data_IF_695802996327
#
_entry.id   IF_695802996327
#
_cell.length_a   1.000
_cell.length_b   1.000
_cell.length_c   1.000
_cell.angle_alpha   90.00
_cell.angle_beta   90.00
_cell.angle_gamma   90.00
#
_symmetry.space_group_name_H-M   'P 1'
#
loop_
_entity.id
_entity.type
_entity.pdbx_description
1 polymer ?
#
# COMPACT_ATOMS: atom_id res chain seq x y z
N UNK A 1 1.01 -19.70 16.88
CA UNK A 1 2.09 -19.95 15.52
C UNK A 1 2.58 -18.41 15.10
N UNK A 2 3.62 -18.66 14.70
CA UNK A 2 4.53 -17.63 13.98
C UNK A 2 3.95 -16.51 12.75
N UNK A 3 3.78 -15.72 12.99
CA UNK A 3 3.89 -14.92 11.76
C UNK A 3 4.16 -15.28 10.45
N UNK A 4 3.11 -15.82 9.38
CA UNK A 4 3.78 -16.32 8.22
C UNK A 4 4.85 -15.33 7.35
N UNK A 5 5.73 -15.69 6.63
CA UNK A 5 6.77 -15.08 6.14
C UNK A 5 6.94 -15.28 4.26
N UNK A 6 7.13 -14.27 3.65
CA UNK A 6 7.12 -14.84 2.63
C UNK A 6 8.81 -14.27 1.68
N UNK A 7 9.48 -14.78 0.61
CA UNK A 7 10.42 -14.60 -0.05
C UNK A 7 10.37 -13.68 -0.90
N UNK A 8 10.51 -12.39 -0.71
CA UNK A 8 9.93 -11.10 -1.76
C UNK A 8 11.32 -11.37 -3.17
N UNK A 9 12.35 -11.70 -2.38
CA UNK A 9 13.83 -11.80 -3.38
C UNK A 9 14.66 -12.20 -2.24
N UNK A 10 15.90 -13.13 -3.13
CA UNK A 10 16.54 -14.17 -2.40
C UNK A 10 17.05 -13.91 -1.13
N UNK A 11 17.34 -12.51 -0.84
CA UNK A 11 18.17 -11.77 0.39
C UNK A 11 17.19 -11.29 1.04
N UNK A 12 15.54 -11.34 0.56
CA UNK A 12 14.78 -10.44 1.03
C UNK A 12 13.45 -10.95 1.84
N UNK A 13 13.58 -11.51 2.81
CA UNK A 13 11.95 -12.04 3.65
C UNK A 13 11.05 -10.97 4.32
N UNK A 14 10.24 -10.79 4.31
CA UNK A 14 9.49 -10.22 4.34
C UNK A 14 8.01 -10.85 4.83
N UNK A 15 7.63 -10.21 6.24
CA UNK A 15 6.50 -10.40 6.72
C UNK A 15 5.39 -10.42 5.86
N UNK A 16 3.93 -11.55 5.41
CA UNK A 16 2.76 -11.75 4.88
C UNK A 16 1.70 -10.38 5.68
N UNK A 17 2.11 -9.63 6.41
CA UNK A 17 1.91 -8.43 6.96
C UNK A 17 2.76 -7.39 6.78
N UNK A 18 2.30 -6.25 6.29
CA UNK A 18 3.01 -5.25 6.17
C UNK A 18 2.45 -4.20 6.82
N UNK A 19 2.92 -3.45 7.80
CA UNK A 19 2.48 -2.50 8.43
C UNK A 19 2.86 -1.18 8.18
N UNK A 20 1.56 -0.16 7.14
CA UNK A 20 1.94 0.81 6.35
C UNK A 20 1.52 2.10 7.45
N UNK A 21 2.31 2.71 7.17
CA UNK A 21 2.45 3.43 8.40
C UNK A 21 1.87 5.29 7.75
N UNK A 22 0.70 5.16 6.94
CA UNK A 22 0.59 6.75 6.50
C UNK A 22 -0.44 7.38 7.38
N UNK A 23 -0.91 6.87 8.52
CA UNK A 23 -1.86 7.74 9.89
C UNK A 23 -0.32 8.34 10.33
N UNK A 24 0.72 8.27 10.46
CA UNK A 24 1.63 8.36 11.57
C UNK A 24 2.15 9.77 11.61
N UNK A 25 2.00 10.89 12.29
CA UNK A 25 1.68 12.26 12.50
C UNK A 25 0.50 13.04 11.88
N UNK A 26 -0.07 12.25 11.77
CA UNK A 26 -2.13 12.99 11.09
C UNK A 26 -2.81 12.29 12.06
N UNK A 27 -3.88 11.34 12.16
CA UNK A 27 -4.27 10.26 12.69
C UNK A 27 -3.98 10.27 14.37
N UNK A 28 -2.79 9.82 14.44
CA UNK A 28 -1.45 9.03 15.48
C UNK A 28 -0.56 10.27 15.75
N UNK A 29 -0.55 10.29 16.34
CA UNK A 29 0.39 11.24 17.21
C UNK A 29 2.14 10.55 17.27
N UNK A 30 2.59 10.65 17.83
CA UNK A 30 3.85 9.94 18.09
C UNK A 30 4.21 9.07 18.91
N UNK A 31 3.49 9.27 20.30
CA UNK A 31 3.22 8.51 20.82
C UNK A 31 2.28 6.82 20.84
N UNK A 32 1.80 7.45 19.98
CA UNK A 32 0.52 6.50 19.67
C UNK A 32 1.30 5.36 18.36
N UNK A 33 1.81 6.24 17.30
CA UNK A 33 2.89 5.65 16.39
C UNK A 33 3.69 4.38 16.90
N UNK A 34 4.36 5.21 17.96
CA UNK A 34 5.53 4.38 18.93
C UNK A 34 4.81 2.84 19.56
N UNK A 35 3.58 3.06 19.78
CA UNK A 35 2.81 1.85 20.52
C UNK A 35 2.39 0.90 19.69
N UNK A 36 2.03 1.65 18.17
CA UNK A 36 1.64 0.58 17.39
C UNK A 36 2.84 0.36 16.22
N UNK A 37 3.79 0.53 16.49
CA UNK A 37 4.99 0.04 15.88
C UNK A 37 5.57 -0.77 17.02
N UNK A 38 5.92 -0.83 18.15
CA UNK A 38 6.23 -1.70 19.45
C UNK A 38 5.28 -2.81 19.61
N UNK A 39 4.05 -3.24 19.25
CA UNK A 39 2.51 -3.77 19.30
C UNK A 39 3.53 -5.01 17.70
N UNK A 40 3.31 -4.29 16.80
CA UNK A 40 3.34 -4.89 15.36
C UNK A 40 4.65 -5.56 15.47
N UNK A 41 6.06 -4.86 15.95
CA UNK A 41 7.58 -5.51 15.66
C UNK A 41 7.60 -6.49 16.98
N UNK A 42 7.37 -6.02 18.15
CA UNK A 42 8.06 -6.83 18.84
C UNK A 42 6.82 -7.95 19.84
N UNK A 43 5.68 -7.98 19.70
CA UNK A 43 4.44 -8.70 19.75
C UNK A 43 3.95 -9.78 18.24
N UNK A 44 3.93 -8.73 17.80
CA UNK A 44 3.41 -9.49 16.14
C UNK A 44 4.35 -9.89 15.12
N UNK A 45 5.77 -9.58 15.24
CA UNK A 45 6.74 -10.41 14.73
C UNK A 45 6.70 -9.68 12.93
N UNK A 46 6.12 -8.76 12.96
CA UNK A 46 6.21 -7.98 11.78
C UNK A 46 7.48 -6.99 11.68
N UNK A 47 8.01 -7.64 10.22
CA UNK A 47 9.42 -6.75 10.17
C UNK A 47 9.24 -6.25 9.07
N UNK A 48 8.17 -6.18 8.00
CA UNK A 48 7.90 -4.79 6.75
C UNK A 48 7.44 -4.33 7.09
N UNK A 49 7.53 -2.77 6.75
CA UNK A 49 7.25 -1.13 7.37
C UNK A 49 7.05 -0.78 5.91
N UNK A 50 6.16 -0.08 5.64
CA UNK A 50 5.85 0.98 4.80
C UNK A 50 5.21 2.32 4.41
N UNK A 51 6.08 3.15 4.33
CA UNK A 51 6.00 4.77 4.36
C UNK A 51 5.90 5.39 2.62
N UNK A 52 5.86 6.56 2.98
CA UNK A 52 6.17 7.29 1.70
C UNK A 52 6.86 8.91 1.90
N UNK A 53 7.37 9.38 1.34
CA UNK A 53 7.61 10.80 1.49
C UNK A 53 6.85 11.95 1.73
N UNK A 54 5.50 11.67 0.79
CA UNK A 54 4.34 11.89 0.94
C UNK A 54 3.71 12.27 2.20
N UNK A 55 3.68 10.73 3.05
CA UNK A 55 3.09 10.84 4.36
C UNK A 55 3.21 11.15 5.15
N UNK A 56 2.02 11.98 6.28
CA UNK A 56 0.78 11.29 6.91
C UNK A 56 -0.38 11.59 5.71
N UNK A 57 -1.28 11.07 5.52
CA UNK A 57 -2.59 11.11 4.76
C UNK A 57 -3.91 11.80 5.54
N UNK A 58 -4.74 12.73 5.50
CA UNK A 58 -4.23 13.55 4.15
C UNK A 58 -3.63 14.14 3.98
N UNK A 59 -2.87 14.72 3.05
CA UNK A 59 -1.48 14.98 2.09
C UNK A 59 -1.55 16.85 2.93
N UNK A 60 -0.85 17.27 3.37
CA UNK A 60 -0.34 18.71 3.51
C UNK A 60 1.07 19.25 4.42
N UNK A 61 1.38 20.07 3.69
CA UNK A 61 2.71 20.59 3.82
C UNK A 61 3.37 20.74 5.05
N UNK A 62 2.38 20.87 6.16
CA UNK A 62 3.39 20.96 7.48
C UNK A 62 3.59 20.03 8.12
N UNK A 63 2.69 18.37 7.46
CA UNK A 63 2.87 16.75 8.37
C UNK A 63 3.60 16.13 7.20
N UNK A 64 4.17 16.78 5.78
CA UNK A 64 4.73 16.02 5.08
C UNK A 64 6.42 14.73 5.08
N UNK A 65 6.42 13.80 5.02
CA UNK A 65 7.54 13.45 5.82
C UNK A 65 7.87 12.81 7.14
N UNK A 66 6.22 13.17 8.01
CA UNK A 66 6.28 12.69 9.52
C UNK A 66 6.40 11.88 9.71
N UNK A 67 5.86 10.70 8.90
CA UNK A 67 6.10 9.11 8.80
C UNK A 67 7.24 8.58 8.86
N UNK A 68 7.65 9.12 8.11
CA UNK A 68 9.22 8.75 8.08
C UNK A 68 9.89 8.58 8.85
N UNK A 69 10.16 10.54 9.88
CA UNK A 69 10.45 10.70 10.74
C UNK A 69 10.01 9.59 12.50
N UNK A 70 8.72 9.82 12.20
CA UNK A 70 8.51 8.89 13.81
C UNK A 70 8.94 6.86 13.44
N UNK A 71 9.25 7.03 12.18
CA UNK A 71 9.34 5.38 11.85
C UNK A 71 11.20 5.38 12.13
N UNK A 72 11.69 6.56 12.04
CA UNK A 72 13.24 6.44 12.30
C UNK A 72 13.56 7.24 14.06
N UNK A 73 12.58 7.67 14.40
CA UNK A 73 12.51 8.09 15.91
C UNK A 73 12.16 7.15 17.18
N UNK A 74 11.49 6.20 16.58
CA UNK A 74 11.29 5.04 16.71
C UNK A 74 12.09 3.98 16.93
N UNK A 75 12.71 3.29 15.61
CA UNK A 75 13.82 2.47 15.82
C UNK A 75 14.81 3.13 16.55
N UNK A 76 15.43 4.37 16.91
CA UNK A 76 16.47 5.01 17.84
C UNK A 76 15.65 4.83 19.04
N UNK A 77 14.72 5.28 19.47
CA UNK A 77 13.93 5.45 20.69
C UNK A 77 14.05 3.62 21.31
N UNK A 78 13.79 3.00 20.42
CA UNK A 78 14.13 1.21 20.76
C UNK A 78 15.02 0.77 20.61
N UNK A 79 15.96 0.88 20.06
CA UNK A 79 17.47 0.38 19.33
C UNK A 79 17.26 -0.63 18.56
N UNK A 80 16.00 -0.45 17.47
CA UNK A 80 15.61 -1.71 16.64
C UNK A 80 16.44 -1.91 15.87
N UNK A 81 17.48 -3.30 15.47
CA UNK A 81 18.27 -3.10 14.51
C UNK A 81 18.25 -2.89 13.13
N UNK A 82 18.65 -2.55 12.32
CA UNK A 82 18.63 -1.82 11.15
C UNK A 82 18.62 -2.93 10.18
N UNK A 83 18.91 -4.21 10.12
CA UNK A 83 18.59 -5.48 9.58
C UNK A 83 17.59 -6.31 10.07
N UNK A 84 16.96 -5.97 11.05
CA UNK A 84 16.31 -6.21 11.29
C UNK A 84 14.68 -6.01 10.96
N UNK A 85 14.34 -4.91 10.15
CA UNK A 85 13.32 -3.87 9.72
C UNK A 85 13.38 -4.12 7.93
N UNK A 86 12.71 -4.30 7.36
CA UNK A 86 12.88 -4.06 5.72
C UNK A 86 11.86 -3.11 5.78
N UNK A 87 12.81 -1.51 5.15
CA UNK A 87 12.18 -0.34 4.89
C UNK A 87 11.45 -0.51 3.84
N UNK A 88 10.31 -0.16 3.38
CA UNK A 88 9.91 0.25 1.78
C UNK A 88 9.28 2.29 2.24
N UNK A 89 9.85 2.51 1.07
CA UNK A 89 9.74 4.06 1.13
C UNK A 89 9.08 4.36 -0.49
N UNK A 90 8.85 5.69 -0.77
CA UNK A 90 8.39 5.91 -1.85
C UNK A 90 8.43 7.55 -2.32
N UNK A 91 8.97 7.53 -4.06
CA UNK A 91 8.92 8.76 -4.32
C UNK A 91 7.34 9.01 -4.98
N UNK A 92 7.03 10.28 -4.94
CA UNK A 92 6.21 10.69 -4.79
C UNK A 92 5.84 11.06 -7.10
N UNK A 93 4.97 11.07 -7.75
CA UNK A 93 5.21 10.79 -9.04
C UNK A 93 4.59 12.08 -9.03
N UNK A 94 4.23 12.76 -10.21
CA UNK A 94 3.48 14.04 -10.43
C UNK A 94 2.14 14.69 -10.17
N UNK A 95 2.36 15.53 -9.47
CA UNK A 95 0.96 16.34 -8.75
C UNK A 95 0.92 17.67 -8.72
N UNK A 96 -0.48 18.08 -9.40
CA UNK A 96 -0.58 19.28 -9.39
C UNK A 96 -1.68 19.70 -8.13
N UNK A 97 -1.28 18.68 -7.57
CA UNK A 97 -2.26 19.42 -5.68
C UNK A 97 -0.87 19.71 -4.90
N UNK A 98 0.07 18.83 -4.66
CA UNK A 98 1.15 18.82 -3.66
C UNK A 98 2.53 19.79 -4.16
N UNK A 99 2.58 20.63 -4.50
CA UNK A 99 2.56 21.35 -4.65
C UNK A 99 4.44 21.98 -4.14
N UNK A 100 3.98 21.29 -2.45
CA UNK A 100 5.47 21.63 -1.54
C UNK A 100 6.37 20.03 -1.43
N UNK A 101 5.86 19.47 -2.26
CA UNK A 101 6.68 18.29 -2.42
C UNK A 101 7.81 18.46 -3.47
N UNK A 102 9.10 18.65 -3.23
CA UNK A 102 10.66 19.44 -4.20
C UNK A 102 9.82 20.01 -4.92
N UNK A 103 9.56 21.39 -4.62
CA UNK A 103 9.16 22.57 -5.14
C UNK A 103 7.60 22.34 -6.27
N UNK A 104 6.91 21.00 -6.15
CA UNK A 104 5.86 20.66 -6.55
C UNK A 104 6.74 19.10 -7.17
N UNK A 105 6.42 18.27 -7.28
CA UNK A 105 6.43 17.02 -8.26
C UNK A 105 6.34 17.09 -9.31
N UNK A 106 6.84 18.00 -10.41
CA UNK A 106 6.40 17.88 -11.74
C UNK A 106 6.83 16.55 -12.75
N UNK A 107 7.72 15.79 -12.39
CA UNK A 107 7.99 14.95 -12.80
C UNK A 107 8.61 13.63 -12.41
N UNK A 108 9.00 12.49 -12.62
CA UNK A 108 9.96 11.31 -12.06
C UNK A 108 11.20 11.30 -12.57
N UNK A 109 11.90 12.86 -12.96
CA UNK A 109 12.84 12.74 -13.89
C UNK A 109 14.56 12.33 -12.61
N UNK A 110 15.31 11.98 -13.02
CA UNK A 110 16.39 11.46 -12.56
C UNK A 110 17.00 12.75 -11.12
N UNK A 111 16.80 13.91 -11.44
CA UNK A 111 17.12 15.20 -10.25
C UNK A 111 16.27 14.72 -9.04
N UNK A 112 14.54 14.29 -9.47
CA UNK A 112 13.39 13.85 -8.84
C UNK A 112 13.49 12.64 -7.64
N UNK A 113 13.82 11.74 -8.44
CA UNK A 113 13.97 10.49 -7.99
C UNK A 113 15.24 10.87 -6.95
N UNK A 114 16.20 11.45 -7.23
CA UNK A 114 17.83 11.35 -6.43
C UNK A 114 17.46 11.93 -5.69
N UNK A 115 16.64 13.17 -5.66
CA UNK A 115 16.05 14.05 -4.07
C UNK A 115 15.10 13.26 -3.28
N UNK A 116 14.50 12.71 -3.89
CA UNK A 116 13.57 12.27 -2.57
C UNK A 116 14.11 11.00 -2.35
N UNK A 117 15.13 10.24 -2.70
CA UNK A 117 15.83 9.09 -1.55
C UNK A 117 16.59 10.09 -0.79
N UNK A 118 17.49 10.98 -1.47
CA UNK A 118 18.37 11.30 -0.56
C UNK A 118 17.78 12.07 0.86
N UNK A 119 16.54 13.03 0.64
CA UNK A 119 15.74 13.24 1.46
C UNK A 119 14.86 12.40 2.37
N UNK A 120 14.62 11.19 1.67
CA UNK A 120 13.96 9.93 2.62
C UNK A 120 14.71 9.48 3.43
N UNK A 121 16.05 8.90 2.96
CA UNK A 121 17.30 8.63 3.77
C UNK A 121 17.34 9.37 5.16
N UNK A 122 16.99 10.52 4.88
CA UNK A 122 18.08 11.44 6.11
C UNK A 122 16.90 11.93 6.59
N UNK A 123 15.00 11.54 6.17
CA UNK A 123 14.12 11.72 7.91
C UNK A 123 14.33 10.36 8.59
N UNK A 124 14.72 9.13 7.50
CA UNK A 124 14.77 7.90 7.91
C UNK A 124 16.26 7.48 9.33
N UNK A 125 16.93 8.20 8.87
CA UNK A 125 18.05 8.12 9.34
C UNK A 125 18.82 6.97 8.85
N UNK A 126 18.78 6.70 8.05
CA UNK A 126 19.55 5.03 7.67
C UNK A 126 20.43 5.38 6.41
N UNK A 127 21.49 4.45 5.96
CA UNK A 127 22.09 4.62 5.07
C UNK A 127 21.46 4.02 3.52
N UNK A 128 20.81 3.50 3.77
CA UNK A 128 19.54 2.56 2.74
C UNK A 128 18.42 1.89 2.95
N UNK A 129 17.91 1.86 1.81
CA UNK A 129 16.10 2.03 2.00
C UNK A 129 16.33 0.19 1.42
N UNK A 130 15.17 -0.93 2.16
CA UNK A 130 15.10 -2.06 1.45
C UNK A 130 13.98 -2.01 0.15
N UNK A 131 13.72 -1.25 -0.25
CA UNK A 131 12.51 -1.64 -1.19
C UNK A 131 12.18 -0.10 -1.42
N UNK A 132 12.76 0.13 -2.39
CA UNK A 132 12.32 2.00 -3.21
C UNK A 132 11.35 2.07 -4.21
N UNK A 133 10.39 2.48 -4.12
CA UNK A 133 8.75 2.47 -4.68
C UNK A 133 8.56 3.27 -5.73
N UNK A 134 8.26 3.67 -6.61
CA UNK A 134 7.52 4.96 -7.46
C UNK A 134 6.41 4.87 -6.90
N UNK A 135 5.85 5.71 -6.40
CA UNK A 135 4.35 6.05 -5.61
C UNK A 135 2.95 5.57 -6.82
N UNK A 136 3.18 6.65 -7.73
CA UNK A 136 2.47 6.20 -9.39
C UNK A 136 2.78 6.74 -10.30
N UNK A 137 2.61 6.12 -11.80
CA UNK A 137 3.14 6.80 -12.96
C UNK A 137 3.24 8.13 -13.05
N UNK A 138 4.81 8.13 -13.72
CA UNK A 138 5.33 9.73 -14.56
C UNK A 138 3.71 10.24 -15.18
N UNK A 139 3.25 8.75 -16.34
CA UNK A 139 2.64 8.90 -17.26
C UNK A 139 0.48 9.15 -16.61
N UNK A 140 0.15 9.49 -17.61
CA UNK A 140 -1.44 9.54 -17.52
C UNK A 140 -1.60 8.15 -16.95
N UNK A 141 -2.24 7.38 -16.29
CA UNK A 141 -3.03 6.48 -15.84
C UNK A 141 -4.29 6.76 -15.06
N UNK A 142 -5.14 6.14 -15.60
CA UNK A 142 -6.61 5.80 -14.62
C UNK A 142 -6.44 5.15 -13.08
N UNK A 143 -6.69 6.41 -12.36
CA UNK A 143 -6.37 6.07 -10.90
C UNK A 143 -7.33 6.37 -9.56
N UNK A 144 -7.68 6.05 -8.68
CA UNK A 144 -8.56 6.70 -7.33
C UNK A 144 -10.01 6.82 -7.62
N UNK A 145 -10.19 5.95 -8.64
CA UNK A 145 -11.44 4.84 -8.97
C UNK A 145 -11.76 5.51 -10.10
N UNK A 146 -10.94 5.76 -11.13
CA UNK A 146 -10.81 5.28 -12.18
C UNK A 146 -10.24 4.18 -13.10
N UNK A 147 -10.95 3.57 -13.87
CA UNK A 147 -10.25 2.36 -14.48
C UNK A 147 -10.42 2.86 -16.00
N UNK A 148 -10.81 3.25 -17.06
CA UNK A 148 -10.85 3.79 -18.21
C UNK A 148 -9.44 4.51 -18.92
N UNK A 149 -8.95 3.54 -19.62
CA UNK A 149 -7.70 4.83 -20.09
C UNK A 149 -8.31 5.28 -20.91
N UNK A 150 -8.14 6.56 -20.93
CA UNK A 150 -8.14 7.69 -22.14
C UNK A 150 -7.03 8.05 -22.97
N UNK A 151 -6.78 7.74 -24.12
CA UNK A 151 -5.55 8.34 -24.53
C UNK A 151 -5.40 10.09 -25.20
N UNK A 152 -6.86 10.79 -24.65
CA UNK A 152 -6.53 12.44 -24.93
C UNK A 152 -6.36 12.97 -23.45
N UNK A 153 -6.08 12.36 -22.57
CA UNK A 153 -5.11 12.95 -21.18
C UNK A 153 -4.25 12.28 -21.35
N UNK A 154 -3.76 11.96 -22.42
CA UNK A 154 -1.90 12.34 -22.03
C UNK A 154 -1.54 13.47 -22.09
N UNK A 155 -0.24 12.95 -21.52
CA UNK A 155 0.57 14.59 -21.43
C UNK A 155 2.08 13.91 -20.97
N UNK A 156 3.08 14.83 -21.84
CA UNK A 156 4.79 14.69 -22.27
C UNK A 156 5.03 13.95 -20.58
N UNK A 157 5.43 13.11 -20.55
CA UNK A 157 5.92 12.63 -19.49
C UNK A 157 7.27 12.22 -19.34
N UNK A 158 7.83 11.84 -18.41
CA UNK A 158 9.79 11.17 -18.11
C UNK A 158 9.95 9.76 -18.90
N UNK A 159 10.30 9.58 -19.51
CA UNK A 159 10.20 8.04 -20.19
C UNK A 159 11.02 7.25 -18.68
N UNK A 160 10.27 5.70 -18.85
CA UNK A 160 10.62 4.42 -18.01
C UNK A 160 11.91 4.66 -18.29
N UNK A 161 12.94 4.97 -19.00
CA UNK A 161 14.25 4.42 -19.13
C UNK A 161 15.23 5.41 -18.18
N UNK A 162 14.58 6.81 -18.26
CA UNK A 162 15.53 7.52 -17.57
C UNK A 162 15.14 7.23 -15.92
N UNK A 163 13.73 6.82 -15.74
CA UNK A 163 13.39 6.72 -14.55
C UNK A 163 14.51 5.54 -13.61
N UNK A 164 14.60 4.57 -14.83
CA UNK A 164 15.30 3.52 -14.41
C UNK A 164 16.91 3.95 -14.52
N UNK A 165 17.20 4.45 -15.42
CA UNK A 165 18.59 4.73 -15.13
C UNK A 165 18.99 6.00 -13.55
N UNK A 166 18.36 6.35 -13.48
CA UNK A 166 18.13 6.95 -11.97
C UNK A 166 18.31 6.26 -10.84
N UNK A 167 17.28 4.92 -10.95
CA UNK A 167 16.80 4.15 -9.40
C UNK A 167 17.80 3.27 -9.85
N UNK A 168 18.92 2.71 -10.89
CA UNK A 168 20.06 1.92 -10.98
C UNK A 168 21.25 2.65 -10.67
N UNK A 169 21.51 4.12 -10.94
CA UNK A 169 22.63 4.75 -9.99
C UNK A 169 22.04 4.56 -8.40
N UNK A 170 20.91 4.72 -8.03
CA UNK A 170 20.78 4.76 -6.44
C UNK A 170 21.26 3.14 -5.80
N UNK A 171 20.76 2.11 -6.56
CA UNK A 171 21.28 0.89 -5.97
C UNK A 171 22.19 0.94 -6.17
N UNK A 172 23.33 1.10 -7.28
CA UNK A 172 24.77 1.28 -7.36
C UNK A 172 25.36 2.13 -6.68
N UNK A 173 24.92 2.98 -5.89
CA UNK A 173 25.50 3.64 -4.69
C UNK A 173 25.02 3.06 -3.47
N UNK A 174 24.55 2.20 -3.59
CA UNK A 174 24.10 1.27 -2.43
C UNK A 174 22.75 2.08 -1.01
N UNK A 175 22.09 2.83 -1.67
CA UNK A 175 21.26 4.18 -1.22
C UNK A 175 19.67 3.13 -1.17
N UNK A 176 19.53 2.43 -2.08
CA UNK A 176 18.61 1.53 -1.86
C UNK A 176 18.69 -0.56 -2.31
N UNK A 177 18.40 -1.01 -2.19
CA UNK A 177 18.71 -2.54 -2.37
C UNK A 177 17.48 -2.88 -3.95
N UNK A 178 16.53 -2.72 -3.81
CA UNK A 178 15.93 -3.18 -4.62
C UNK A 178 14.28 -1.96 -5.18
N UNK A 179 13.79 -2.16 -6.58
CA UNK A 179 12.59 -1.36 -6.64
C UNK A 179 11.53 -2.18 -6.98
N UNK A 180 9.97 -1.29 -6.45
CA UNK A 180 9.17 -1.87 -6.54
C UNK A 180 8.45 -0.47 -7.57
N UNK A 181 7.31 -0.56 -8.10
CA UNK A 181 6.34 0.01 -8.62
C UNK A 181 4.84 0.07 -7.79
N UNK A 182 4.00 1.03 -8.11
CA UNK A 182 3.38 1.14 -7.24
C UNK A 182 1.82 1.81 -8.13
N UNK A 183 0.73 1.96 -7.88
CA UNK A 183 -0.39 2.24 -8.49
C UNK A 183 -0.18 1.98 -10.42
N UNK A 184 0.73 0.87 -10.82
CA UNK A 184 0.82 0.59 -12.38
C UNK A 184 -0.19 -0.29 -12.42
N UNK A 185 -0.39 -0.40 -14.05
CA UNK A 185 -0.71 -1.53 -15.16
C UNK A 185 -0.16 -2.39 -15.86
N UNK A 186 -0.98 -3.35 -16.46
CA UNK A 186 0.13 -4.32 -16.85
C UNK A 186 1.03 -3.67 -18.39
N UNK A 187 0.71 -3.05 -18.92
CA UNK A 187 1.45 -1.56 -19.69
C UNK A 187 3.08 -1.72 -19.47
N UNK A 188 2.92 -1.04 -17.70
CA UNK A 188 4.10 -0.17 -16.91
C UNK A 188 4.65 -1.18 -16.38
N UNK A 189 4.24 -2.33 -15.85
CA UNK A 189 4.91 -3.50 -15.17
C UNK A 189 6.08 -3.65 -16.56
N UNK A 190 5.25 -4.38 -17.48
CA UNK A 190 6.06 -5.28 -18.30
C UNK A 190 7.23 -4.13 -19.47
N UNK A 191 6.41 -2.89 -19.45
CA UNK A 191 7.69 -1.88 -20.18
C UNK A 191 8.42 -1.38 -19.26
N UNK A 192 8.50 -1.62 -17.67
CA UNK A 192 9.87 -1.33 -16.62
C UNK A 192 10.74 -2.52 -17.01
N UNK A 193 10.05 -3.83 -17.00
CA UNK A 193 10.63 -4.76 -16.85
C UNK A 193 11.69 -5.51 -18.46
N UNK A 194 11.02 -4.84 -19.71
CA UNK A 194 11.64 -4.68 -20.95
C UNK A 194 12.60 -4.06 -20.70
N UNK A 195 12.77 -2.78 -20.66
CA UNK A 195 13.66 -1.49 -20.31
C UNK A 195 14.90 -2.10 -19.04
N UNK A 196 14.39 -2.60 -18.49
CA UNK A 196 15.30 -2.75 -17.16
C UNK A 196 16.84 -3.88 -17.34
N UNK A 197 16.13 -4.74 -18.37
CA UNK A 197 17.53 -5.57 -19.21
C UNK A 197 18.74 -4.85 -19.38
N UNK A 198 18.14 -3.36 -20.01
CA UNK A 198 19.61 -2.72 -20.16
C UNK A 198 19.99 -1.70 -19.37
N UNK A 199 19.82 -1.97 -18.18
CA UNK A 199 20.27 -1.61 -16.63
C UNK A 199 20.91 -2.40 -15.35
N UNK A 200 20.83 -4.00 -16.27
CA UNK A 200 21.11 -5.03 -15.46
C UNK A 200 19.75 -5.29 -13.73
N UNK A 201 18.47 -4.32 -14.16
CA UNK A 201 17.76 -4.24 -13.23
C UNK A 201 16.53 -4.77 -13.28
N UNK A 202 16.21 -5.63 -14.30
CA UNK A 202 15.27 -6.52 -14.05
C UNK A 202 15.00 -7.78 -13.11
N UNK A 203 16.56 -7.91 -12.39
CA UNK A 203 15.83 -9.02 -10.91
C UNK A 203 15.76 -7.80 -9.94
N UNK A 204 15.67 -7.09 -9.85
CA UNK A 204 15.65 -5.56 -9.07
C UNK A 204 14.11 -5.12 -8.69
N UNK A 205 13.58 -5.23 -10.26
CA UNK A 205 12.07 -4.99 -9.81
C UNK A 205 11.41 -5.84 -9.04
N UNK A 206 11.21 -6.05 -8.29
CA UNK A 206 10.87 -7.88 -7.42
C UNK A 206 8.96 -7.30 -7.26
N UNK A 207 8.56 -6.09 -6.90
CA UNK A 207 7.01 -5.85 -6.36
C UNK A 207 5.97 -4.68 -6.89
N UNK A 208 5.03 -4.84 -7.23
CA UNK A 208 4.15 -3.81 -7.39
C UNK A 208 3.07 -3.82 -6.20
N UNK A 209 2.74 -2.42 -5.86
CA UNK A 209 1.57 -2.09 -4.60
C UNK A 209 0.71 -1.58 -5.37
N UNK A 210 -0.41 -2.29 -5.54
CA UNK A 210 -2.05 -1.96 -5.65
C UNK A 210 -2.74 -2.20 -4.85
N UNK A 211 -3.82 -1.42 -4.97
CA UNK A 211 -5.14 -1.89 -4.25
C UNK A 211 -5.45 -3.26 -4.60
N UNK A 212 -5.75 -4.10 -3.51
CA UNK A 212 -6.43 -5.45 -3.32
C UNK A 212 -7.07 -5.74 -2.68
N UNK A 213 -8.65 -5.94 -2.62
CA UNK A 213 -9.46 -6.42 -0.87
C UNK A 213 -10.87 -6.79 -2.16
N UNK A 214 -11.83 -6.99 -0.93
CA UNK A 214 -12.94 -7.78 -1.69
C UNK A 214 -13.83 -6.77 -2.50
N UNK A 215 -13.31 -5.30 -2.21
CA UNK A 215 -14.49 -3.86 -3.49
C UNK A 215 -13.13 -3.52 -4.53
N UNK A 216 -12.24 -4.55 -4.59
CA UNK A 216 -11.56 -4.02 -5.76
C UNK A 216 -10.16 -5.09 -5.87
N UNK A 217 -10.59 -6.38 -7.00
CA UNK A 217 -9.98 -7.14 -7.51
C UNK A 217 -9.55 -7.03 -8.94
N UNK A 218 -9.27 -6.11 -9.37
CA UNK A 218 -8.82 -5.37 -10.95
C UNK A 218 -7.42 -5.77 -10.83
N UNK A 219 -6.73 -6.34 -10.25
CA UNK A 219 -5.46 -7.17 -10.09
C UNK A 219 -5.27 -8.25 -10.15
N UNK A 220 -6.58 -9.01 -10.42
CA UNK A 220 -7.12 -10.85 -11.05
C UNK A 220 -7.04 -10.01 -12.50
N UNK A 221 -7.70 -9.61 -13.02
CA UNK A 221 -7.96 -9.48 -13.92
C UNK A 221 -6.74 -8.72 -15.02
N UNK A 222 -6.41 -7.73 -14.61
CA UNK A 222 -5.05 -6.60 -15.02
C UNK A 222 -4.16 -7.66 -15.04
N UNK A 223 -3.70 -7.47 -13.59
CA UNK A 223 -2.41 -7.77 -13.87
C UNK A 223 -1.65 -9.37 -13.19
N UNK A 224 -2.75 -10.02 -12.84
CA UNK A 224 -2.02 -11.22 -12.00
C UNK A 224 -1.26 -11.96 -13.22
N UNK A 225 -1.57 -12.16 -14.12
CA UNK A 225 -0.95 -13.11 -15.49
C UNK A 225 0.23 -12.19 -15.48
N UNK A 226 0.52 -10.66 -15.77
CA UNK A 226 1.81 -10.71 -16.10
C UNK A 226 2.69 -10.49 -15.03
N UNK A 227 2.26 -10.44 -13.54
CA UNK A 227 3.21 -10.95 -12.13
C UNK A 227 3.52 -12.45 -11.87
N UNK A 228 1.93 -12.78 -12.37
CA UNK A 228 2.52 -14.84 -12.17
C UNK A 228 4.03 -15.03 -13.44
N UNK A 229 3.80 -14.63 -14.51
CA UNK A 229 5.13 -15.25 -15.65
C UNK A 229 6.61 -14.32 -15.46
N UNK A 230 6.27 -13.05 -14.90
CA UNK A 230 7.79 -11.96 -14.32
C UNK A 230 8.09 -12.26 -13.00
N UNK A 231 7.36 -13.04 -12.06
CA UNK A 231 7.94 -12.93 -10.76
C UNK A 231 7.69 -12.09 -9.93
N UNK A 232 6.66 -11.02 -10.37
CA UNK A 232 6.44 -10.12 -9.46
C UNK A 232 5.28 -9.86 -8.74
N UNK A 233 5.72 -9.34 -7.42
CA UNK A 233 4.74 -10.11 -6.46
C UNK A 233 3.74 -9.04 -5.60
N UNK A 234 2.61 -9.28 -5.37
CA UNK A 234 1.35 -7.78 -5.03
C UNK A 234 1.77 -7.16 -3.31
N UNK A 235 2.03 -6.57 -3.50
CA UNK A 235 1.91 -6.10 -2.04
C UNK A 235 0.61 -5.08 -2.11
N UNK A 236 -0.69 -5.90 -1.44
CA UNK A 236 -1.75 -5.62 -1.43
C UNK A 236 -1.99 -4.36 -0.29
N UNK A 237 -2.17 -3.23 -1.11
CA UNK A 237 -2.73 -2.17 -0.38
C UNK A 237 -3.98 -1.73 0.03
N UNK A 238 -4.68 -0.97 1.21
CA UNK A 238 -5.54 -0.81 1.82
C UNK A 238 -6.44 -2.29 1.58
N UNK A 239 -6.29 -3.74 2.14
CA UNK A 239 -6.71 -4.59 2.16
C UNK A 239 -8.22 -4.33 3.03
N UNK A 240 -8.67 -3.34 4.03
CA UNK A 240 -9.55 -3.30 4.58
C UNK A 240 -10.23 -1.88 4.31
N UNK A 241 -9.79 -1.50 2.65
CA UNK A 241 -10.73 -0.21 1.96
C UNK A 241 -10.95 0.84 2.67
N UNK A 242 -10.06 1.21 3.67
CA UNK A 242 -9.99 2.25 4.43
C UNK A 242 -10.80 2.57 5.80
N UNK A 243 -11.15 0.68 6.45
CA UNK A 243 -11.50 0.67 7.57
C UNK A 243 -12.94 0.01 6.62
N UNK A 244 -13.84 0.11 5.71
CA UNK A 244 -14.99 0.03 5.39
C UNK A 244 -15.30 -1.21 5.10
N UNK A 245 -14.61 -2.16 4.95
CA UNK A 245 -15.01 -3.64 4.83
C UNK A 245 -15.07 -4.21 6.73
N UNK A 246 -14.76 -3.47 7.39
CA UNK A 246 -15.08 -3.91 9.10
C UNK A 246 -16.72 -3.46 9.28
N UNK A 247 -17.40 -3.08 8.44
CA UNK A 247 -18.94 -2.97 8.50
C UNK A 247 -18.98 -1.68 9.73
N UNK A 248 -18.40 -0.81 9.67
CA UNK A 248 -18.18 0.14 10.96
C UNK A 248 -19.31 1.50 10.21
N UNK A 249 -19.28 1.58 9.12
CA UNK A 249 -19.83 2.98 8.49
C UNK A 249 -21.16 2.26 7.74
N UNK A 250 -21.60 1.00 7.96
CA UNK A 250 -22.92 0.13 7.69
C UNK A 250 -24.09 0.60 9.05
N UNK A 251 -23.89 0.94 9.84
CA UNK A 251 -24.79 1.95 11.03
C UNK A 251 -25.40 3.10 11.00
N UNK A 252 -26.57 3.37 11.28
CA UNK A 252 -27.36 4.36 11.24
C UNK A 252 -26.67 5.92 11.30
N UNK A 253 -25.68 5.42 12.25
CA UNK A 253 -25.05 6.99 12.84
C UNK A 253 -23.75 6.93 12.17
N UNK A 254 -23.39 6.18 11.02
CA UNK A 254 -22.13 6.38 10.15
C UNK A 254 -21.32 5.67 10.82
N UNK A 255 -20.83 5.41 12.07
CA UNK A 255 -19.91 4.57 12.36
C UNK A 255 -19.29 5.79 13.65
N UNK A 256 -17.76 5.30 14.48
CA UNK A 256 -17.21 5.94 14.99
C UNK A 256 -16.94 7.50 14.39
N UNK A 257 -16.65 8.38 15.50
CA UNK A 257 -16.54 9.41 14.89
C UNK A 257 -15.13 10.16 14.35
N UNK A 258 -14.03 9.25 15.24
CA UNK A 258 -12.68 9.04 14.95
C UNK A 258 -12.32 8.39 14.02
N UNK A 259 -12.93 7.75 12.88
CA UNK A 259 -13.14 6.15 11.79
C UNK A 259 -12.78 7.40 10.71
N UNK A 260 -11.40 6.92 9.87
CA UNK A 260 -11.04 8.07 8.90
C UNK A 260 -11.76 8.92 8.19
N UNK A 261 -12.76 7.91 7.48
CA UNK A 261 -14.09 8.84 6.62
C UNK A 261 -14.73 9.74 7.19
N UNK A 262 -14.87 9.40 8.58
CA UNK A 262 -15.81 10.40 9.35
C UNK A 262 -14.94 11.96 9.90
N UNK A 263 -13.57 11.22 10.19
CA UNK A 263 -12.78 12.46 11.06
C UNK A 263 -12.70 13.42 9.39
N UNK A 264 -12.55 12.76 8.40
CA UNK A 264 -11.51 13.42 7.24
C UNK A 264 -12.98 13.88 6.43
N UNK A 265 -14.03 13.56 6.75
CA UNK A 265 -15.22 14.11 5.73
C UNK A 265 -15.12 15.48 5.16
N UNK A 266 -15.06 15.45 3.74
CA UNK A 266 -14.39 16.56 2.69
C UNK A 266 -13.29 17.33 2.67
N UNK A 267 -12.00 16.37 3.12
CA UNK A 267 -11.23 16.90 3.47
C UNK A 267 -9.85 15.62 2.47
N UNK A 268 -10.21 14.93 2.88
CA UNK A 268 -9.61 13.64 1.53
C UNK A 268 -10.56 13.51 0.49
N UNK A 269 -10.26 14.42 0.01
CA UNK A 269 -10.61 14.08 -1.71
C UNK A 269 -10.26 12.60 -2.63
N UNK A 270 -9.11 12.19 -2.24
CA UNK A 270 -8.81 10.81 -2.94
C UNK A 270 -9.58 9.62 -2.42
N UNK A 271 -9.49 9.61 -0.74
CA UNK A 271 -10.55 8.42 -0.66
C UNK A 271 -11.89 8.35 -0.66
N UNK A 272 -12.26 9.77 -0.51
CA UNK A 272 -13.78 9.82 -0.88
C UNK A 272 -14.56 9.40 -2.40
N UNK A 273 -13.27 9.78 -3.56
CA UNK A 273 -14.04 9.72 -4.69
C UNK A 273 -13.86 8.01 -5.11
N UNK A 274 -12.78 7.44 -4.24
CA UNK A 274 -12.69 6.39 -4.76
C UNK A 274 -13.76 5.42 -3.86
N UNK A 275 -14.39 5.28 -2.55
CA UNK A 275 -14.83 4.45 -1.75
C UNK A 275 -16.34 4.83 -1.99
N UNK A 276 -16.69 6.33 -2.02
CA UNK A 276 -17.78 6.99 -2.16
C UNK A 276 -18.90 6.29 -0.98
N UNK A 277 -18.79 6.20 0.05
CA UNK A 277 -19.63 5.80 1.02
C UNK A 277 -21.54 6.02 0.98
N UNK A 278 -21.65 6.77 0.19
CA UNK A 278 -22.71 7.41 0.18
C UNK A 278 -23.57 6.53 -1.19
N UNK A 279 -22.31 5.48 -2.06
CA UNK A 279 -23.17 4.64 -2.80
C UNK A 279 -23.86 3.39 -2.29
N UNK A 280 -24.89 3.25 -2.57
CA UNK A 280 -25.87 2.32 -2.70
C UNK A 280 -25.40 0.65 -2.28
N UNK A 281 -24.54 0.65 -3.88
CA UNK A 281 -23.39 -0.59 -4.26
C UNK A 281 -22.96 -0.95 -3.50
N UNK A 282 -21.95 0.38 -3.14
CA UNK A 282 -20.93 -0.22 -2.04
C UNK A 282 -21.20 0.19 -0.58
N UNK A 283 -22.42 -0.33 -0.20
CA UNK A 283 -22.90 -0.19 0.84
C UNK A 283 -23.53 -2.10 1.06
N UNK A 284 -24.35 -2.07 -0.03
CA UNK A 284 -24.66 -3.53 -0.19
C UNK A 284 -23.75 -4.15 -0.60
N UNK A 285 -22.74 -4.43 -1.05
CA UNK A 285 -21.55 -5.43 -1.14
C UNK A 285 -20.86 -5.50 0.43
N UNK A 286 -20.32 -4.52 0.88
CA UNK A 286 -20.10 -4.53 2.16
C UNK A 286 -21.08 -5.35 3.32
N UNK A 287 -22.34 -4.84 3.39
CA UNK A 287 -23.12 -5.81 4.17
C UNK A 287 -23.28 -7.41 3.54
N UNK A 288 -23.17 -7.60 2.41
CA UNK A 288 -23.10 -8.86 2.63
C UNK A 288 -21.93 -9.64 2.64
N UNK A 289 -20.58 -8.92 2.36
CA UNK A 289 -19.74 -9.22 3.07
C UNK A 289 -19.61 -9.55 4.66
N UNK A 290 -20.30 -8.22 5.05
CA UNK A 290 -19.85 -8.64 6.60
C UNK A 290 -21.18 -10.08 6.77
N UNK A 291 -22.48 -10.06 5.90
CA UNK A 291 -23.46 -11.10 6.34
C UNK A 291 -22.24 -12.37 6.53
N UNK A 292 -21.71 -12.55 5.25
CA UNK A 292 -20.32 -13.73 5.24
C UNK A 292 -19.88 -14.15 6.19
N UNK A 293 -18.93 -12.99 6.71
CA UNK A 293 -18.16 -13.06 8.35
C UNK A 293 -19.37 -13.31 9.50
N UNK A 294 -20.30 -13.23 9.89
CA UNK A 294 -21.42 -13.29 11.13
C UNK A 294 -21.54 -14.91 10.75
N UNK A 295 -21.91 -15.38 9.39
CA UNK A 295 -22.55 -16.53 9.26
C UNK A 295 -21.28 -17.74 9.55
N UNK A 296 -19.89 -17.37 9.31
CA UNK A 296 -18.69 -18.08 9.59
C UNK A 296 -18.49 -17.90 10.72
N UNK A 297 -18.43 -16.44 11.80
CA UNK A 297 -18.16 -16.87 13.11
C UNK A 297 -16.84 -16.50 12.95
N UNK A 298 -16.59 -15.42 11.85
CA UNK A 298 -15.04 -14.68 11.60
C UNK A 298 -15.45 -12.95 12.07
N UNK A 299 -14.29 -12.18 12.02
CA UNK A 299 -14.60 -10.71 12.10
C UNK A 299 -14.56 -10.06 10.92
N UNK A 300 -15.84 -9.25 10.44
CA UNK A 300 -15.43 -8.76 9.17
C UNK A 300 -14.13 -8.52 8.09
N UNK A 301 -13.26 -7.59 9.62
CA UNK A 301 -11.99 -7.30 9.38
C UNK A 301 -10.72 -8.75 9.14
N UNK A 302 -11.39 -9.70 9.26
CA UNK A 302 -10.49 -10.96 9.59
C UNK A 302 -10.93 -11.68 8.21
N UNK A 303 -11.79 -11.58 7.83
CA UNK A 303 -12.28 -11.96 6.61
C UNK A 303 -11.59 -11.47 5.05
N UNK A 304 -11.93 -9.76 5.49
CA UNK A 304 -11.17 -9.40 4.29
C UNK A 304 -9.83 -9.24 4.59
N UNK A 305 -9.23 -9.71 4.81
CA UNK A 305 -7.66 -9.73 5.01
C UNK A 305 -7.24 -10.57 4.82
N UNK A 306 -7.82 -12.18 5.45
CA UNK A 306 -7.44 -13.43 5.07
C UNK A 306 -7.94 -13.96 3.65
N UNK A 307 -8.96 -13.39 2.99
CA UNK A 307 -8.83 -13.25 1.64
C UNK A 307 -7.93 -12.64 0.52
N UNK A 308 -7.46 -11.43 0.93
CA UNK A 308 -6.08 -11.02 0.53
C UNK A 308 -4.86 -11.86 0.53
N UNK A 309 -4.98 -12.31 2.09
CA UNK A 309 -3.48 -13.49 1.87
C UNK A 309 -3.82 -14.74 1.47
N UNK A 310 -4.96 -15.33 0.99
CA UNK A 310 -5.23 -16.20 0.50
C UNK A 310 -4.94 -16.37 -1.34
N UNK A 311 -4.34 -14.81 -1.51
CA UNK A 311 -3.86 -14.81 -3.32
C UNK A 311 -2.54 -15.17 -3.46
N UNK A 312 -2.16 -16.47 -4.34
CA UNK A 312 -1.15 -16.83 -4.34
C UNK A 312 0.60 -15.92 -4.82
N UNK A 313 -0.44 -15.06 -5.04
CA UNK A 313 0.51 -13.77 -5.88
C UNK A 313 0.94 -12.44 -4.54
N UNK A 314 -0.16 -12.35 -3.64
CA UNK A 314 0.30 -11.28 -2.80
C UNK A 314 1.17 -12.15 -1.72
N UNK A 315 2.64 -11.14 -2.05
CA UNK A 315 3.43 -10.96 -0.53
C UNK A 315 3.37 -10.88 0.01
N UNK A 316 2.46 -9.66 0.64
CA UNK A 316 2.10 -9.00 1.77
C UNK A 316 1.04 -8.01 1.78
N UNK A 317 -0.05 -8.36 2.66
CA UNK A 317 -0.82 -7.43 2.69
C UNK A 317 -0.40 -6.13 3.71
N UNK A 318 -0.40 -4.90 3.62
CA UNK A 318 -0.11 -3.48 3.18
C UNK A 318 -1.21 -3.20 4.25
N UNK A 319 -1.62 -3.09 5.74
CA UNK A 319 -2.30 -3.04 6.73
C UNK A 319 -2.22 -1.46 7.24
N UNK A 320 -2.89 -0.68 7.84
CA UNK A 320 -3.01 0.16 8.41
C UNK A 320 -3.73 -0.23 9.93
N UNK A 321 -3.25 0.60 11.10
CA UNK A 321 -3.81 0.96 12.42
C UNK A 321 -3.76 2.05 12.96
N UNK A 322 -4.68 2.74 13.39
CA UNK A 322 -4.60 3.78 14.38
C UNK A 322 -5.07 3.02 15.88
N UNK A 323 -5.27 1.83 16.21
CA UNK A 323 -5.24 1.42 17.55
C UNK A 323 -5.07 0.01 17.86
N UNK A 324 -4.24 0.13 19.16
CA UNK A 324 -3.58 -1.44 19.07
C UNK A 324 -4.33 -2.48 18.92
N UNK A 325 -5.68 -2.76 19.40
CA UNK A 325 -6.66 -4.18 19.27
C UNK A 325 -6.88 -4.03 17.69
N UNK A 326 -6.44 -3.18 17.07
CA UNK A 326 -7.07 -3.56 15.21
C UNK A 326 -5.83 -4.38 14.52
N UNK A 327 -4.61 -4.59 15.37
CA UNK A 327 -3.24 -5.14 15.34
C UNK A 327 -3.76 -6.41 15.34
N UNK A 328 -4.25 -6.37 16.43
CA UNK A 328 -5.22 -8.30 16.96
C UNK A 328 -5.82 -8.87 15.96
N UNK A 329 -6.74 -7.87 15.14
CA UNK A 329 -7.82 -8.36 14.58
C UNK A 329 -7.22 -8.91 12.91
N UNK A 330 -6.13 -7.99 12.52
CA UNK A 330 -5.34 -8.16 11.65
C UNK A 330 -4.52 -9.75 11.74
N UNK A 331 -4.31 -10.02 12.65
CA UNK A 331 -3.03 -11.12 13.16
C UNK A 331 -4.27 -12.42 13.28
N UNK A 332 -5.24 -12.51 13.34
CA UNK A 332 -6.27 -13.30 13.28
C UNK A 332 -6.56 -13.51 12.09
N UNK A 333 -6.39 -12.77 11.31
CA UNK A 333 -6.78 -13.38 9.80
C UNK A 333 -5.80 -14.30 9.36
N UNK A 334 -4.43 -14.09 9.76
CA UNK A 334 -3.29 -15.19 8.90
C UNK A 334 -3.39 -16.82 9.59
N UNK A 335 -4.74 -16.83 10.52
CA UNK A 335 -4.79 -17.66 10.75
C UNK A 335 -6.17 -18.82 10.35
N UNK A 336 -7.02 -17.89 9.49
CA UNK A 336 -8.31 -18.06 8.79
C UNK A 336 -8.27 -19.25 7.92
N UNK A 337 -8.51 -19.98 7.97
CA UNK A 337 -8.65 -20.89 6.61
C UNK A 337 -10.35 -20.41 5.93
N UNK A 338 -9.91 -20.16 4.73
CA UNK A 338 -11.05 -19.56 3.88
C UNK A 338 -11.33 -20.69 3.24
N UNK A 339 -12.83 -21.31 3.51
CA UNK A 339 -13.43 -22.87 3.22
C UNK A 339 -13.47 -22.47 1.38
N UNK A 340 -13.76 -23.64 0.99
CA UNK A 340 -14.14 -23.46 -0.38
C UNK A 340 -15.79 -22.55 -0.41
N UNK A 341 -16.63 -23.06 0.51
CA UNK A 341 -17.97 -22.64 0.68
C UNK A 341 -17.77 -20.96 0.97
N UNK A 342 -16.86 -20.87 2.20
CA UNK A 342 -16.75 -19.08 2.21
C UNK A 342 -16.47 -18.17 0.80
N UNK A 343 -15.10 -18.73 0.14
CA UNK A 343 -15.33 -18.28 -0.75
C UNK A 343 -15.73 -18.37 -2.04
N UNK A 344 -17.01 -19.35 -2.41
CA UNK A 344 -17.42 -19.68 -3.37
C UNK A 344 -18.62 -18.18 -2.82
N UNK A 345 -19.54 -17.84 -1.94
CA UNK A 345 -20.36 -16.82 -1.15
C UNK A 345 -19.07 -15.51 -1.30
N UNK A 346 -18.31 -15.64 -1.10
CA UNK A 346 -17.35 -13.96 -1.75
C UNK A 346 -17.36 -13.84 -3.03
N UNK A 347 -17.55 -14.61 -3.87
CA UNK A 347 -17.17 -14.57 -5.41
C UNK A 347 -18.35 -14.45 -6.15
N UNK A 348 -19.73 -15.39 -5.07
CA UNK A 348 -21.07 -14.49 -5.90
C UNK A 348 -21.44 -12.90 -5.38
N UNK A 349 -21.07 -12.93 -4.43
CA UNK A 349 -21.44 -11.49 -3.89
C UNK A 349 -20.20 -10.43 -4.99
N UNK A 350 -18.87 -10.96 -5.25
CA UNK A 350 -18.52 -9.69 -6.24
C UNK A 350 -19.06 -10.21 -7.85
N UNK A 351 -19.41 -11.48 -8.07
CA UNK A 351 -20.53 -11.32 -9.20
C UNK A 351 -21.20 -10.14 -9.44
N UNK A 352 -21.79 -10.24 -8.26
CA UNK A 352 -23.34 -8.84 -8.16
C UNK A 352 -22.99 -7.58 -8.31
N UNK A 353 -21.64 -7.13 -7.86
CA UNK A 353 -21.06 -6.28 -7.18
C UNK A 353 -19.22 -6.08 -7.50
N UNK A 354 -19.13 -6.16 -9.08
CA UNK A 354 -17.88 -6.16 -9.53
C UNK A 354 -16.95 -4.96 -9.22
N UNK A 355 -15.83 -5.04 -8.57
CA UNK A 355 -15.09 -3.92 -8.06
C UNK A 355 -16.10 -2.57 -7.95
N UNK A 356 -16.48 -2.52 -7.35
CA UNK A 356 -17.01 -1.06 -6.69
C UNK A 356 -16.43 -0.12 -6.50
N UNK A 357 -15.07 -0.16 -5.82
CA UNK A 357 -14.10 0.49 -5.44
C UNK A 357 -13.13 0.59 -6.54
N UNK A 358 -12.54 0.77 -7.27
CA UNK A 358 -11.58 0.38 -8.14
C UNK A 358 -10.36 1.09 -8.07
#
# INVERSE_FOLDING_TARGET
MSLPFFHLAPDLTVSKLCFGTMTFGEQNTLSQSFRLLDEGFFVAGINFLDTAEMYPVPQHRTTQGRSEEYISRWMRARKVPRDRIILATKVTGPSGQMVWIRGGPKSLDACNISEAIDNSLLRLCTDYIDLYQIHWPDRYVPMFGETEYDPTRHYTSVDIEEQLDALGKAIDAGKIRYVGLSNETPYGVMKFLQLAGNFGLSSKIIAVQNSYNLLCRNFDSGLAECCHHERISLLAYSPMAMGILSGKYLSPDSGPPDARMNLFKGKYSEGESRYKLSSSTVRAAVGEYVRIAVKYGVSPASLAIAFVLRHPLVASAVFGATKVWQIKEVLEATKIDLSADIIAEINEVHARYPNPCP
#
